data_IF_659129313118
#
_entry.id   IF_659129313118
#
_cell.length_a   1.000
_cell.length_b   1.000
_cell.length_c   1.000
_cell.angle_alpha   90.00
_cell.angle_beta   90.00
_cell.angle_gamma   90.00
#
_symmetry.space_group_name_H-M   'P 1'
#
loop_
_entity.id
_entity.type
_entity.pdbx_description
1 polymer ?
#
# COMPACT_ATOMS: atom_id res chain seq x y z
N UNK A 1 15.08 33.23 -1.02
CA UNK A 1 14.81 32.67 0.16
C UNK A 1 14.41 31.43 0.07
N UNK A 2 15.08 30.63 1.09
CA UNK A 2 14.84 28.87 1.11
C UNK A 2 13.33 28.80 0.98
N UNK A 3 12.90 27.66 0.50
CA UNK A 3 11.31 27.47 0.43
C UNK A 3 11.62 26.04 1.79
N UNK A 4 10.18 26.97 2.60
CA UNK A 4 10.14 25.61 3.69
C UNK A 4 8.49 24.87 3.51
N UNK A 5 8.90 23.52 3.95
CA UNK A 5 7.69 22.58 2.91
C UNK A 5 7.16 22.27 5.05
N UNK A 6 5.80 22.77 5.44
CA UNK A 6 5.68 22.07 6.31
C UNK A 6 4.23 21.18 6.12
N UNK A 7 4.30 19.41 6.56
CA UNK A 7 3.13 18.70 6.57
C UNK A 7 2.15 18.87 8.08
N UNK A 8 0.92 18.76 7.95
CA UNK A 8 0.12 18.40 8.49
C UNK A 8 -0.63 17.70 8.63
N UNK A 9 -1.73 16.99 9.68
CA UNK A 9 -2.66 15.94 9.45
C UNK A 9 -3.95 17.18 10.18
N UNK A 10 -4.51 16.33 8.67
CA UNK A 10 -6.26 17.18 8.79
C UNK A 10 -7.08 16.45 9.60
N UNK A 11 -6.68 15.00 9.19
CA UNK A 11 -8.16 14.20 9.94
C UNK A 11 -7.09 12.66 9.86
N UNK A 12 -8.07 12.36 11.21
CA UNK A 12 -7.28 10.19 10.87
C UNK A 12 -8.85 9.76 11.10
N UNK A 13 -8.88 8.74 10.42
CA UNK A 13 -9.22 7.70 10.08
C UNK A 13 -9.73 6.38 10.92
N UNK A 14 -9.84 6.20 11.87
CA UNK A 14 -9.68 4.36 12.54
C UNK A 14 -11.11 4.10 13.27
N UNK A 15 -10.70 2.79 13.40
CA UNK A 15 -11.34 1.80 14.06
C UNK A 15 -11.92 2.36 15.22
N UNK A 16 -13.31 1.98 15.65
CA UNK A 16 -13.76 2.31 17.01
C UNK A 16 -13.20 1.28 17.70
N UNK A 17 -12.74 0.07 17.19
CA UNK A 17 -13.07 -1.19 18.36
C UNK A 17 -11.53 -1.51 18.94
N UNK A 18 -10.44 -0.84 18.19
CA UNK A 18 -9.52 -1.35 18.51
C UNK A 18 -8.42 0.33 18.46
N UNK A 19 -9.37 0.98 17.69
CA UNK A 19 -8.61 2.14 17.63
C UNK A 19 -7.38 2.42 16.12
N UNK A 20 -7.38 1.47 15.82
CA UNK A 20 -6.50 1.38 14.55
C UNK A 20 -6.64 2.32 13.69
N UNK A 21 -5.94 3.24 13.07
CA UNK A 21 -5.65 4.07 11.78
C UNK A 21 -5.82 3.77 10.55
N UNK A 22 -6.87 3.40 9.57
CA UNK A 22 -6.62 3.14 8.42
C UNK A 22 -6.63 3.76 7.55
N UNK A 23 -6.26 5.09 7.90
CA UNK A 23 -6.34 6.56 6.63
C UNK A 23 -6.20 7.74 7.21
N UNK A 24 -5.86 8.39 6.24
CA UNK A 24 -6.18 10.22 6.90
C UNK A 24 -6.34 10.75 5.50
N UNK A 25 -6.09 12.22 5.95
CA UNK A 25 -6.42 13.32 5.20
C UNK A 25 -5.12 14.40 5.77
N UNK A 26 -4.15 14.60 4.53
CA UNK A 26 -2.95 15.50 5.60
C UNK A 26 -2.90 16.74 4.40
N UNK A 27 -2.29 17.86 4.73
CA UNK A 27 -1.65 19.34 3.94
C UNK A 27 -0.11 19.27 3.75
N UNK A 28 0.18 19.93 2.98
CA UNK A 28 2.05 19.93 2.64
C UNK A 28 1.52 21.56 2.22
N UNK A 29 2.10 22.00 3.35
CA UNK A 29 2.83 23.52 2.59
C UNK A 29 3.81 23.99 2.27
N UNK A 30 4.20 24.96 1.24
CA UNK A 30 5.21 25.76 0.95
C UNK A 30 4.95 27.03 1.32
N UNK A 31 6.56 27.50 1.74
CA UNK A 31 5.95 28.68 1.98
C UNK A 31 7.60 29.84 1.88
N UNK A 32 8.06 30.64 0.72
CA UNK A 32 9.07 31.18 0.77
C UNK A 32 9.52 31.93 1.37
N UNK A 33 8.44 32.77 1.87
CA UNK A 33 8.81 33.62 2.78
C UNK A 33 7.73 35.10 2.69
N UNK A 34 7.26 35.14 1.09
CA UNK A 34 6.50 35.74 0.73
C UNK A 34 4.84 35.44 -0.07
N UNK A 35 4.88 34.24 -0.36
CA UNK A 35 3.91 33.38 -1.29
C UNK A 35 4.10 31.85 -0.33
N UNK A 36 2.61 31.66 -0.44
CA UNK A 36 2.21 30.36 -0.01
C UNK A 36 1.56 29.38 -1.11
N UNK A 37 2.15 28.11 -0.64
CA UNK A 37 0.99 27.19 -1.74
C UNK A 37 0.63 26.03 -0.84
N UNK A 38 -0.56 25.42 -1.18
CA UNK A 38 -0.29 24.00 -0.53
C UNK A 38 -1.34 22.96 -1.11
N UNK A 39 -1.25 21.78 -1.02
CA UNK A 39 -2.17 20.98 -1.19
C UNK A 39 -2.44 19.85 -0.15
N UNK A 40 -3.93 19.48 -0.19
CA UNK A 40 -4.63 18.46 0.56
C UNK A 40 -4.48 17.11 -0.47
N UNK A 41 -4.25 15.95 0.48
CA UNK A 41 -4.49 14.54 -0.08
C UNK A 41 -4.86 13.66 1.22
N UNK A 42 -5.14 12.31 0.86
CA UNK A 42 -5.63 11.40 1.53
C UNK A 42 -4.53 10.43 1.51
N UNK A 43 -4.58 9.13 2.42
CA UNK A 43 -3.67 7.97 2.60
C UNK A 43 -4.09 6.82 3.26
N UNK A 44 -4.33 6.20 2.76
CA UNK A 44 -5.06 4.83 3.14
C UNK A 44 -3.84 4.08 3.83
N UNK A 45 -3.50 3.11 5.43
CA UNK A 45 -2.74 2.12 5.88
C UNK A 45 -3.37 1.02 6.00
N UNK A 46 -2.60 0.00 5.26
CA UNK A 46 -2.79 -0.99 5.62
C UNK A 46 -2.46 -1.99 7.04
N UNK A 47 -3.11 -2.75 7.80
CA UNK A 47 -2.86 -3.24 9.14
C UNK A 47 -1.60 -4.12 8.50
N UNK A 48 -0.51 -3.71 9.84
CA UNK A 48 0.40 -4.86 9.79
C UNK A 48 0.17 -6.00 10.83
N UNK A 49 0.94 -6.78 10.44
CA UNK A 49 0.93 -8.54 10.95
C UNK A 49 2.34 -9.30 11.48
N UNK A 50 2.26 -9.43 12.62
CA UNK A 50 3.20 -9.71 12.91
C UNK A 50 3.69 -11.31 12.51
N UNK A 51 2.47 -11.70 12.49
CA UNK A 51 2.74 -13.30 11.74
C UNK A 51 1.27 -12.98 10.31
N UNK A 52 1.83 -13.17 9.44
CA UNK A 52 1.06 -13.12 8.05
C UNK A 52 -0.41 -14.23 7.85
N UNK A 53 -1.55 -14.18 7.93
CA UNK A 53 -2.11 -14.86 7.83
C UNK A 53 -2.40 -15.90 6.42
N UNK A 54 -2.35 -17.42 6.71
CA UNK A 54 -2.24 -18.25 5.94
C UNK A 54 -3.15 -19.00 5.59
N UNK A 55 -3.91 -19.15 4.29
CA UNK A 55 -4.86 -19.90 4.30
C UNK A 55 -4.75 -21.22 3.78
N UNK A 56 -5.60 -22.27 4.43
CA UNK A 56 -5.50 -23.61 4.60
C UNK A 56 -5.56 -24.00 3.14
N UNK A 57 -4.13 -25.19 3.04
CA UNK A 57 -4.25 -25.76 1.64
C UNK A 57 -4.73 -27.11 1.86
N UNK A 58 -5.54 -27.71 0.77
CA UNK A 58 -6.30 -29.28 1.03
C UNK A 58 -5.34 -29.97 0.64
N UNK A 59 -5.16 -31.17 1.75
CA UNK A 59 -4.33 -32.68 1.20
C UNK A 59 -4.97 -32.66 -0.38
N UNK A 60 -4.22 -33.48 -1.18
CA UNK A 60 -4.19 -34.21 -2.27
C UNK A 60 -3.88 -35.31 -2.57
N UNK A 61 -4.83 -36.37 -2.57
CA UNK A 61 -4.35 -37.85 -2.84
C UNK A 61 -2.94 -37.99 -3.38
N UNK A 62 -2.02 -39.09 -3.23
CA UNK A 62 -1.31 -39.71 -4.26
C UNK A 62 -1.82 -40.36 -5.38
N UNK A 63 -1.43 -40.37 -6.58
CA UNK A 63 -2.12 -41.03 -8.11
C UNK A 63 -1.00 -41.90 -8.06
N UNK A 64 -1.44 -43.53 -8.09
CA UNK A 64 -0.76 -44.41 -8.20
C UNK A 64 0.01 -44.40 -9.81
N UNK A 65 1.16 -45.08 -10.06
CA UNK A 65 1.17 -45.08 -11.82
C UNK A 65 0.27 -45.91 -12.10
N UNK A 66 0.41 -46.37 -13.44
CA UNK A 66 -0.74 -47.49 -14.31
C UNK A 66 0.28 -47.31 -15.34
N UNK A 67 0.44 -48.77 -15.60
CA UNK A 67 1.24 -48.96 -16.53
C UNK A 67 0.18 -48.80 -17.82
N UNK A 68 0.49 -48.51 -19.40
CA UNK A 68 0.22 -48.54 -20.22
C UNK A 68 -0.68 -50.08 -20.50
N UNK A 69 -2.16 -50.09 -21.49
CA UNK A 69 -2.74 -51.52 -21.30
C UNK A 69 -2.60 -51.34 -23.10
N UNK A 70 -2.05 -52.44 -23.78
CA UNK A 70 -2.21 -52.27 -24.93
C UNK A 70 -3.02 -54.09 -25.18
N UNK A 71 -3.51 -53.46 -26.65
CA UNK A 71 -4.43 -54.55 -27.16
C UNK A 71 -3.55 -55.99 -27.69
N UNK A 72 -4.39 -57.14 -28.12
CA UNK A 72 -3.61 -58.24 -28.87
C UNK A 72 -2.41 -58.05 -29.65
N UNK A 73 -2.37 -56.97 -30.41
CA UNK A 73 -1.92 -56.07 -31.68
C UNK A 73 -0.39 -55.70 -31.26
N UNK A 74 -0.27 -55.58 -29.47
CA UNK A 74 0.67 -54.38 -29.08
C UNK A 74 0.64 -52.87 -29.12
N UNK A 75 -0.85 -52.34 -29.63
CA UNK A 75 -1.20 -50.95 -29.39
C UNK A 75 -1.50 -50.69 -28.42
N UNK A 76 -1.12 -49.47 -27.52
CA UNK A 76 -1.90 -48.56 -26.67
C UNK A 76 -2.89 -48.10 -26.63
N UNK A 77 -3.43 -48.71 -26.06
CA UNK A 77 -5.59 -48.27 -25.53
C UNK A 77 -5.72 -47.74 -24.86
N UNK A 78 -5.13 -48.02 -23.14
CA UNK A 78 -4.83 -46.35 -22.78
C UNK A 78 -3.46 -46.44 -22.25
N UNK A 79 -3.38 -45.16 -21.94
CA UNK A 79 -2.15 -44.62 -22.11
C UNK A 79 -1.27 -45.04 -20.57
N UNK A 80 -0.13 -45.26 -20.16
CA UNK A 80 0.32 -44.91 -18.62
C UNK A 80 0.20 -43.79 -18.24
N UNK A 81 -0.19 -43.35 -16.95
CA UNK A 81 -0.68 -42.78 -15.89
C UNK A 81 0.85 -42.83 -15.00
N UNK A 82 1.74 -41.65 -15.11
CA UNK A 82 3.02 -42.03 -13.99
C UNK A 82 2.01 -41.58 -12.30
N UNK A 83 2.47 -41.76 -11.60
CA UNK A 83 2.52 -41.83 -10.12
C UNK A 83 2.82 -40.06 -10.19
N UNK A 84 2.05 -39.90 -9.03
CA UNK A 84 1.96 -38.83 -8.45
C UNK A 84 1.89 -38.39 -6.98
N UNK A 85 3.55 -37.78 -5.82
CA UNK A 85 3.01 -38.17 -4.62
C UNK A 85 1.76 -37.22 -3.83
N UNK A 86 1.64 -37.48 -3.01
CA UNK A 86 0.09 -37.00 -2.17
C UNK A 86 0.67 -35.76 -1.27
N UNK A 87 0.28 -34.74 -1.48
CA UNK A 87 0.35 -32.91 -0.69
C UNK A 87 -0.35 -33.58 0.15
N UNK A 88 0.19 -32.78 1.50
CA UNK A 88 -0.19 -33.07 2.72
C UNK A 88 -1.15 -31.68 2.92
N UNK A 89 -1.82 -31.41 3.81
CA UNK A 89 -2.84 -30.65 3.50
C UNK A 89 -2.14 -29.47 4.44
N UNK A 90 -1.98 -28.28 4.45
CA UNK A 90 -1.54 -27.38 5.30
C UNK A 90 -2.49 -26.43 6.29
N UNK A 91 -2.53 -26.31 7.34
CA UNK A 91 -3.05 -25.68 8.05
C UNK A 91 -3.56 -24.31 7.57
N UNK A 92 -4.76 -23.75 7.91
CA UNK A 92 -4.46 -22.34 8.10
C UNK A 92 -4.16 -21.68 9.30
N UNK A 93 -3.35 -21.00 9.28
CA UNK A 93 -2.72 -19.86 10.23
C UNK A 93 -3.03 -18.40 10.35
N UNK A 94 -4.03 -18.28 11.31
CA UNK A 94 -4.37 -16.84 12.16
C UNK A 94 -3.27 -15.94 11.74
N UNK A 95 -3.72 -14.93 11.50
CA UNK A 95 -2.86 -13.69 11.13
C UNK A 95 -2.96 -13.17 12.97
N UNK A 96 -1.56 -13.05 13.41
CA UNK A 96 -1.56 -11.93 14.90
C UNK A 96 -1.40 -10.62 14.17
N UNK A 97 -1.82 -9.93 14.09
CA UNK A 97 -1.93 -8.53 14.83
C UNK A 97 -0.31 -7.84 15.47
N UNK A 98 0.21 -7.08 14.61
CA UNK A 98 0.81 -5.86 15.10
C UNK A 98 0.49 -5.05 16.24
N UNK A 99 1.46 -4.98 16.85
CA UNK A 99 0.74 -4.33 18.54
C UNK A 99 0.40 -2.85 17.84
N UNK A 100 -0.47 -1.86 18.38
CA UNK A 100 -1.26 -0.73 18.09
C UNK A 100 -0.41 -0.08 19.32
N UNK A 101 -0.11 1.46 18.38
CA UNK A 101 0.33 2.13 19.53
C UNK A 101 -1.10 2.90 19.88
N UNK A 102 -1.90 2.90 21.21
CA UNK A 102 -3.19 3.40 21.63
C UNK A 102 -3.44 5.10 20.96
N UNK A 103 -4.60 5.14 20.07
CA UNK A 103 -4.74 6.01 19.64
C UNK A 103 -4.46 7.91 20.51
N UNK A 104 -4.38 7.55 22.02
CA UNK A 104 -4.28 8.35 22.63
C UNK A 104 -3.01 8.88 22.38
N UNK A 105 -2.03 8.02 22.20
CA UNK A 105 -0.44 8.43 22.82
C UNK A 105 -0.01 8.86 20.73
N UNK A 106 -0.82 8.61 20.13
CA UNK A 106 -0.12 9.58 18.82
C UNK A 106 0.25 10.69 18.92
N UNK A 107 1.40 11.22 17.89
CA UNK A 107 1.58 12.09 17.83
C UNK A 107 1.43 12.67 16.32
N UNK A 108 0.92 14.01 16.21
CA UNK A 108 1.42 14.34 14.57
C UNK A 108 2.68 13.94 14.08
N UNK A 109 3.83 14.52 14.58
CA UNK A 109 4.93 13.83 14.32
C UNK A 109 5.00 12.59 13.87
N UNK A 110 4.44 11.24 14.49
CA UNK A 110 4.68 9.95 14.03
C UNK A 110 3.95 9.75 12.98
N UNK A 111 2.36 10.39 12.84
CA UNK A 111 1.55 9.65 12.02
C UNK A 111 2.24 10.42 10.52
N UNK A 112 2.88 11.89 10.15
CA UNK A 112 3.71 12.85 9.31
C UNK A 112 4.71 11.31 8.90
N UNK A 113 5.70 11.07 10.10
CA UNK A 113 6.52 10.00 9.67
C UNK A 113 5.76 8.44 9.00
N UNK A 114 4.90 8.53 9.31
CA UNK A 114 4.10 6.79 8.20
C UNK A 114 3.54 7.85 7.32
N UNK A 115 3.37 8.73 6.77
CA UNK A 115 2.93 9.35 5.24
C UNK A 115 3.98 9.17 4.97
N UNK A 116 5.09 9.74 5.18
CA UNK A 116 6.35 10.02 4.62
C UNK A 116 6.85 8.63 4.25
N UNK A 117 6.81 7.81 4.85
CA UNK A 117 7.34 6.29 4.60
C UNK A 117 6.45 5.82 3.64
N UNK A 118 5.68 6.10 3.50
CA UNK A 118 4.58 5.39 2.30
C UNK A 118 3.92 6.07 1.11
N UNK A 119 4.31 7.21 0.81
CA UNK A 119 4.65 7.97 0.05
C UNK A 119 6.04 7.82 -0.70
N UNK A 120 7.25 7.59 0.32
CA UNK A 120 8.38 7.76 -0.39
C UNK A 120 8.95 8.40 -0.74
N UNK A 121 10.42 8.75 -1.23
CA UNK A 121 11.22 9.99 -1.54
C UNK A 121 10.78 10.37 -2.27
N UNK A 122 10.44 9.60 -3.86
CA UNK A 122 9.74 10.09 -5.21
C UNK A 122 8.45 10.64 -4.93
N UNK A 123 7.77 10.65 -4.20
CA UNK A 123 6.40 11.27 -4.26
C UNK A 123 6.58 12.62 -3.44
N UNK A 124 7.55 12.90 -2.28
CA UNK A 124 7.32 13.66 -1.58
C UNK A 124 8.37 14.45 -2.31
N UNK A 125 9.36 14.27 -3.55
CA UNK A 125 9.92 15.56 -3.88
C UNK A 125 9.02 15.89 -5.31
N UNK A 126 8.27 15.12 -5.69
CA UNK A 126 7.01 15.55 -6.44
C UNK A 126 6.27 16.34 -5.91
N UNK A 127 5.56 15.92 -4.99
CA UNK A 127 5.03 17.18 -4.13
C UNK A 127 5.50 18.68 -3.58
N UNK A 128 7.00 18.33 -3.49
CA UNK A 128 7.66 20.00 -3.54
C UNK A 128 7.91 20.14 -4.80
N UNK A 129 8.23 19.84 -5.44
CA UNK A 129 8.13 20.16 -6.75
C UNK A 129 7.42 21.06 -7.10
N UNK A 130 6.12 20.66 -7.28
CA UNK A 130 4.47 20.92 -7.43
C UNK A 130 4.44 22.15 -7.45
N UNK A 131 4.66 22.00 -5.43
CA UNK A 131 4.69 23.10 -4.76
C UNK A 131 5.31 24.56 -4.89
N UNK A 132 6.37 24.29 -5.11
CA UNK A 132 7.77 24.95 -5.55
C UNK A 132 7.20 25.99 -7.11
N UNK A 133 6.69 25.03 -8.11
CA UNK A 133 6.30 25.91 -9.23
C UNK A 133 5.02 26.58 -8.83
N UNK A 134 4.33 26.14 -8.03
CA UNK A 134 3.26 27.21 -7.80
C UNK A 134 3.32 28.23 -7.03
N UNK A 135 4.51 28.41 -6.19
CA UNK A 135 5.39 29.33 -5.91
C UNK A 135 6.12 30.68 -7.15
N UNK A 136 6.91 29.70 -7.69
CA UNK A 136 7.22 30.55 -8.79
C UNK A 136 6.48 31.16 -10.01
N UNK A 137 5.11 30.85 -9.92
CA UNK A 137 4.21 31.19 -10.88
C UNK A 137 3.01 32.16 -10.21
N UNK A 138 3.51 32.13 -9.02
CA UNK A 138 2.98 33.63 -8.30
C UNK A 138 3.91 34.46 -8.43
N UNK A 139 5.27 34.36 -7.83
CA UNK A 139 6.55 35.41 -7.83
C UNK A 139 6.47 35.63 -8.88
N UNK A 140 6.32 35.18 -10.56
CA UNK A 140 6.61 35.51 -12.05
C UNK A 140 5.33 34.89 -12.93
N UNK A 141 4.16 35.53 -12.70
CA UNK A 141 2.76 34.66 -13.09
C UNK A 141 3.26 34.81 -15.21
N UNK A 142 3.18 33.54 -15.29
CA UNK A 142 3.14 33.62 -16.50
C UNK A 142 1.89 33.60 -17.41
N UNK A 143 0.79 33.50 -16.65
CA UNK A 143 -0.62 33.81 -17.08
C UNK A 143 -1.17 34.54 -16.59
N UNK A 144 -2.41 34.87 -17.22
CA UNK A 144 -3.32 36.33 -16.90
C UNK A 144 -4.24 35.93 -17.40
N UNK A 145 -5.82 36.38 -16.55
CA UNK A 145 -7.17 36.24 -16.67
C UNK A 145 -7.61 38.08 -16.62
N UNK A 146 -8.17 37.87 -17.31
CA UNK A 146 -8.96 39.22 -17.55
C UNK A 146 -9.68 39.26 -18.62
N UNK A 147 -10.27 40.72 -19.38
CA UNK A 147 -11.34 40.84 -20.38
C UNK A 147 -10.81 42.41 -20.63
N UNK A 148 -10.37 42.50 -21.89
CA UNK A 148 -9.92 43.70 -22.98
C UNK A 148 -10.52 44.96 -22.78
N UNK A 149 -11.90 44.33 -22.32
CA UNK A 149 -13.10 45.77 -22.18
C UNK A 149 -13.20 46.05 -20.24
#
# INVERSE_FOLDING_TARGET
MATTFTYKIANLNRETADGYVFGGGYTVKANDGTYEAGTYSNIDFARAYDVEPVEAVPAVAAVEAKAAVLDAEGNVVIAAVEAVPAVEAVPAVEGVLAALIPFADLTEATVIGWIKGKLGAEAIATIEANLQAQLDEQTAPTKASGVPW
#
